data_IF_457822176100
#
_entry.id   IF_457822176100
#
_cell.length_a   1.000
_cell.length_b   1.000
_cell.length_c   1.000
_cell.angle_alpha   90.00
_cell.angle_beta   90.00
_cell.angle_gamma   90.00
#
_symmetry.space_group_name_H-M   'P 1'
#
loop_
_entity.id
_entity.type
_entity.pdbx_description
1 polymer ?
#
# COMPACT_ATOMS: atom_id res chain seq x y z
N UNK A 1 9.41 8.46 -2.35
CA UNK A 1 8.34 7.43 -1.72
C UNK A 1 8.25 6.15 -2.44
N UNK A 2 8.49 5.16 -1.14
CA UNK A 2 8.92 3.96 -2.46
C UNK A 2 7.19 3.33 -2.53
N UNK A 3 6.90 2.27 -3.63
CA UNK A 3 6.19 1.81 -4.19
C UNK A 3 5.15 1.45 -2.92
N UNK A 4 5.39 1.13 -1.79
CA UNK A 4 5.30 0.02 -0.76
C UNK A 4 5.89 1.13 0.74
N UNK A 5 4.91 1.72 1.63
CA UNK A 5 5.07 2.36 2.41
C UNK A 5 4.23 1.87 3.72
N UNK A 6 4.51 1.66 5.30
CA UNK A 6 3.92 1.52 6.63
C UNK A 6 3.48 2.80 6.93
N UNK A 7 2.24 2.75 7.51
CA UNK A 7 1.78 4.12 8.41
C UNK A 7 2.55 4.72 9.49
N UNK A 8 2.86 3.81 10.01
CA UNK A 8 4.30 3.75 11.28
C UNK A 8 5.51 5.12 10.58
N UNK A 9 5.72 4.96 9.19
CA UNK A 9 6.85 5.47 9.04
C UNK A 9 6.32 7.01 8.55
N UNK A 10 5.07 7.12 7.96
CA UNK A 10 4.59 8.75 8.03
C UNK A 10 4.07 8.98 9.24
N UNK A 11 3.57 8.68 10.48
CA UNK A 11 3.76 9.22 11.84
C UNK A 11 5.06 9.22 12.56
N UNK A 12 6.57 8.69 12.04
CA UNK A 12 7.33 8.96 12.35
C UNK A 12 8.04 10.63 11.74
N UNK A 13 7.53 10.82 10.14
CA UNK A 13 7.81 11.51 9.48
C UNK A 13 7.30 12.77 10.28
N UNK A 14 6.04 12.55 10.73
CA UNK A 14 4.82 13.77 11.45
C UNK A 14 6.07 14.25 12.49
N UNK A 15 6.36 13.42 13.34
CA UNK A 15 7.61 14.34 14.23
C UNK A 15 8.75 15.08 14.17
N UNK A 16 9.10 14.81 12.89
CA UNK A 16 10.32 15.58 12.05
C UNK A 16 9.64 17.30 11.36
N UNK A 17 8.74 16.81 10.55
CA UNK A 17 7.80 17.94 10.09
C UNK A 17 7.44 19.52 11.04
N UNK A 18 7.91 20.29 10.27
CA UNK A 18 7.55 22.16 10.75
C UNK A 18 6.35 22.49 10.26
N UNK A 19 5.64 22.70 11.71
CA UNK A 19 4.14 22.78 11.31
C UNK A 19 4.44 24.51 9.90
N UNK A 20 5.27 25.14 10.17
CA UNK A 20 5.33 26.03 9.28
C UNK A 20 5.61 26.45 7.85
N UNK A 21 6.72 25.15 7.87
CA UNK A 21 7.04 25.24 6.38
C UNK A 21 6.53 23.69 5.95
N UNK A 22 6.10 23.09 6.74
CA UNK A 22 5.53 21.90 5.81
C UNK A 22 4.01 21.80 6.24
N UNK A 23 3.12 22.53 5.93
CA UNK A 23 1.75 22.83 6.47
C UNK A 23 1.36 21.61 5.45
N UNK A 24 0.93 21.32 4.25
CA UNK A 24 0.53 20.88 3.47
C UNK A 24 0.82 19.36 3.63
N UNK A 25 2.24 19.31 3.81
CA UNK A 25 2.67 17.67 4.25
C UNK A 25 1.71 17.06 5.07
N UNK A 26 1.58 17.75 6.53
CA UNK A 26 1.47 17.54 7.70
C UNK A 26 -0.21 17.38 7.51
N UNK A 27 -1.23 18.38 6.35
CA UNK A 27 -2.45 18.12 6.67
C UNK A 27 -2.68 16.57 5.80
N UNK A 28 -1.89 16.57 4.86
CA UNK A 28 -1.98 15.45 4.04
C UNK A 28 -2.12 13.85 4.79
N UNK A 29 -1.20 14.08 5.56
CA UNK A 29 -0.92 13.10 6.76
C UNK A 29 -2.05 12.67 7.52
N UNK A 30 -2.82 14.07 7.80
CA UNK A 30 -3.62 13.85 8.86
C UNK A 30 -4.74 13.69 8.53
N UNK A 31 -5.31 14.07 6.78
CA UNK A 31 -6.44 13.43 6.27
C UNK A 31 -6.40 12.07 5.79
N UNK A 32 -5.46 11.51 5.78
CA UNK A 32 -4.81 9.77 5.35
C UNK A 32 -5.12 8.93 6.85
N UNK A 33 -4.93 9.81 8.26
CA UNK A 33 -4.92 9.11 9.48
C UNK A 33 -6.59 9.10 9.85
N UNK A 34 -7.28 10.13 9.27
CA UNK A 34 -8.77 10.19 9.37
C UNK A 34 -9.35 9.32 8.69
N UNK A 35 -9.12 8.89 7.06
CA UNK A 35 -9.57 7.94 6.68
C UNK A 35 -9.60 6.78 7.25
N UNK A 36 -8.34 6.41 7.12
CA UNK A 36 -8.31 5.25 7.93
C UNK A 36 -8.21 4.56 9.24
N UNK A 37 -8.16 5.47 10.22
CA UNK A 37 -8.52 5.38 11.73
C UNK A 37 -6.93 5.91 12.42
N UNK A 38 -6.99 6.13 13.38
CA UNK A 38 -6.09 6.63 14.30
C UNK A 38 -5.36 5.45 14.74
N UNK A 39 -6.11 4.59 15.70
CA UNK A 39 -5.78 3.13 16.36
C UNK A 39 -5.13 2.27 14.97
N UNK A 40 -5.91 2.17 13.61
CA UNK A 40 -5.22 0.95 12.67
C UNK A 40 -3.85 1.94 12.13
N UNK A 41 -3.87 3.01 12.19
CA UNK A 41 -2.61 3.68 11.77
C UNK A 41 -1.66 3.31 12.46
N UNK A 42 -1.49 3.89 13.55
CA UNK A 42 -0.72 3.57 14.84
C UNK A 42 -0.33 1.69 14.97
N UNK A 43 -1.44 0.88 14.76
CA UNK A 43 -0.92 -0.34 14.41
C UNK A 43 0.20 -1.17 13.22
N UNK A 44 -0.29 -0.40 12.55
CA UNK A 44 0.56 -0.25 11.24
C UNK A 44 -0.01 -0.59 9.98
N UNK A 45 -0.72 0.43 8.83
CA UNK A 45 -0.99 -0.26 7.54
C UNK A 45 -0.24 -0.08 6.64
N UNK A 46 -0.15 -1.16 5.71
CA UNK A 46 0.74 -1.27 4.48
C UNK A 46 -0.44 -0.53 3.24
N UNK A 47 0.26 0.76 2.82
CA UNK A 47 -0.08 1.15 1.47
C UNK A 47 0.62 0.68 0.51
N UNK A 48 0.09 0.37 -0.80
CA UNK A 48 0.34 -0.25 -2.31
C UNK A 48 0.22 0.95 -3.41
N UNK A 49 0.82 1.46 -3.75
CA UNK A 49 0.98 2.25 -4.95
C UNK A 49 0.38 1.47 -5.99
N UNK A 50 -0.77 2.43 -6.57
CA UNK A 50 -1.31 1.85 -7.68
C UNK A 50 -0.45 1.16 -9.15
N UNK A 51 0.36 1.83 -9.37
CA UNK A 51 0.84 1.76 -10.31
C UNK A 51 2.20 -0.30 -9.93
N UNK A 52 1.82 -0.56 -8.77
CA UNK A 52 2.99 -1.49 -8.70
C UNK A 52 1.85 -2.51 -7.72
N UNK A 53 0.55 -2.75 -8.00
CA UNK A 53 -0.56 -3.38 -7.16
C UNK A 53 -0.41 -4.66 -7.99
N UNK A 54 -0.29 -5.15 -9.56
CA UNK A 54 -0.08 -5.62 -10.14
C UNK A 54 0.93 -6.99 -9.50
N UNK A 55 2.03 -6.04 -9.29
CA UNK A 55 3.41 -6.64 -9.48
C UNK A 55 3.21 -7.32 -8.07
N UNK A 56 3.36 -6.49 -6.75
CA UNK A 56 2.64 -6.92 -4.95
C UNK A 56 1.74 -7.94 -5.38
N UNK A 57 1.07 -8.58 -5.95
CA UNK A 57 -0.39 -9.31 -5.74
C UNK A 57 0.53 -10.56 -6.88
N UNK A 58 1.42 -10.13 -7.68
CA UNK A 58 2.09 -11.64 -7.94
C UNK A 58 3.05 -12.20 -6.83
N UNK A 59 3.84 -10.87 -6.22
CA UNK A 59 5.07 -11.37 -5.37
C UNK A 59 3.78 -12.33 -4.14
N UNK A 60 2.14 -11.82 -3.77
CA UNK A 60 1.62 -12.40 -2.57
C UNK A 60 1.38 -13.67 -3.25
N UNK A 61 1.04 -13.94 -4.34
CA UNK A 61 1.17 -15.50 -4.86
C UNK A 61 2.23 -16.56 -4.32
N UNK A 62 3.31 -15.84 -4.81
CA UNK A 62 4.33 -16.94 -3.89
C UNK A 62 4.91 -16.77 -2.56
N UNK A 63 4.50 -15.80 -1.91
CA UNK A 63 4.74 -15.78 -0.64
C UNK A 63 3.93 -16.47 0.10
N UNK A 64 2.52 -16.39 -0.38
CA UNK A 64 1.50 -17.38 0.07
C UNK A 64 1.35 -18.95 -0.14
N UNK A 65 2.25 -19.32 -0.63
CA UNK A 65 2.36 -20.92 -0.84
C UNK A 65 1.52 -21.17 -2.31
N UNK A 66 1.01 -20.27 -3.01
CA UNK A 66 0.26 -20.67 -4.14
C UNK A 66 1.06 -20.75 -5.22
N UNK A 67 1.98 -20.55 -5.19
CA UNK A 67 3.04 -20.48 -6.60
C UNK A 67 4.38 -21.25 -5.96
N UNK A 68 5.20 -22.36 -6.63
CA UNK A 68 6.19 -22.12 -6.52
C UNK A 68 7.06 -21.10 -6.63
N UNK A 69 8.52 -20.68 -6.37
CA UNK A 69 9.39 -19.81 -6.75
C UNK A 69 10.28 -19.96 -7.33
N UNK A 70 10.62 -21.18 -7.66
CA UNK A 70 11.44 -22.09 -8.80
C UNK A 70 10.83 -21.79 -9.91
N UNK A 71 11.14 -22.15 -11.07
CA UNK A 71 11.34 -22.23 -12.47
C UNK A 71 9.98 -23.41 -12.37
N UNK A 72 8.72 -21.84 -13.11
CA UNK A 72 7.26 -22.43 -13.09
C UNK A 72 6.69 -21.72 -14.49
N UNK A 73 7.10 -22.92 -15.57
CA UNK A 73 5.95 -22.59 -16.43
C UNK A 73 5.08 -22.25 -16.85
N UNK A 74 3.93 -22.05 -15.73
CA UNK A 74 2.73 -21.90 -15.02
C UNK A 74 2.91 -20.47 -15.02
N UNK A 75 3.71 -19.57 -14.79
CA UNK A 75 4.30 -18.15 -14.51
C UNK A 75 3.49 -17.64 -15.47
N UNK A 76 3.96 -17.87 -16.88
CA UNK A 76 3.40 -17.57 -18.16
C UNK A 76 2.32 -17.64 -18.56
N UNK A 77 1.47 -18.44 -18.13
CA UNK A 77 -0.07 -18.45 -18.57
C UNK A 77 -0.85 -18.17 -17.27
N UNK A 78 -0.67 -17.46 -16.51
CA UNK A 78 -1.10 -16.74 -15.46
C UNK A 78 -1.93 -15.53 -15.82
N UNK A 79 -2.96 -15.28 -15.83
CA UNK A 79 -3.55 -13.62 -15.75
C UNK A 79 -3.57 -12.85 -14.15
N UNK A 80 -2.55 -12.48 -14.25
CA UNK A 80 -2.22 -11.73 -12.91
C UNK A 80 -2.90 -10.51 -13.11
N UNK A 81 -3.31 -10.08 -14.06
CA UNK A 81 -4.19 -8.82 -14.23
C UNK A 81 -5.93 -9.42 -13.11
N UNK A 82 -6.45 -10.05 -13.24
CA UNK A 82 -7.23 -10.96 -13.13
C UNK A 82 -6.84 -11.65 -11.60
N UNK A 83 -6.20 -11.91 -11.07
CA UNK A 83 -5.62 -12.42 -9.31
C UNK A 83 -5.12 -10.80 -9.38
N UNK A 84 -4.67 -9.86 -9.76
CA UNK A 84 -4.87 -8.60 -8.89
C UNK A 84 -6.27 -7.96 -8.10
N UNK A 85 -7.26 -8.07 -9.54
CA UNK A 85 -8.51 -7.64 -9.29
C UNK A 85 -9.47 -8.80 -8.24
N UNK A 86 -9.14 -9.86 -8.35
CA UNK A 86 -9.67 -10.81 -7.23
C UNK A 86 -9.18 -10.25 -5.93
N UNK A 87 -7.56 -10.09 -5.50
CA UNK A 87 -7.41 -9.56 -4.29
C UNK A 87 -7.66 -7.84 -4.14
N UNK A 88 -8.14 -7.14 -5.02
CA UNK A 88 -8.37 -6.46 -4.52
C UNK A 88 -10.08 -5.84 -3.98
N UNK A 89 -10.67 -6.64 -4.28
CA UNK A 89 -11.90 -7.48 -3.30
C UNK A 89 -11.79 -6.99 -2.16
N UNK A 90 -10.67 -6.80 -1.26
CA UNK A 90 -10.56 -6.88 -0.15
C UNK A 90 -9.66 -6.09 0.80
N UNK A 91 -9.70 -4.91 -0.52
CA UNK A 91 -8.60 -3.83 0.07
C UNK A 91 -9.44 -2.60 -0.66
N UNK A 92 -9.57 -1.53 0.48
CA UNK A 92 -9.54 -0.06 0.04
C UNK A 92 -8.22 0.81 -0.47
N UNK A 93 -9.26 1.64 -1.24
CA UNK A 93 -8.57 2.79 -2.03
C UNK A 93 -8.09 4.06 -1.39
N UNK A 94 -7.21 4.83 -1.53
CA UNK A 94 -6.87 6.34 -1.08
C UNK A 94 -6.22 6.90 -1.67
N UNK A 95 -6.50 8.12 -2.44
CA UNK A 95 -5.54 8.70 -2.80
C UNK A 95 -4.56 9.72 -1.85
N UNK A 96 -3.48 9.92 -2.13
CA UNK A 96 -2.28 10.26 -1.51
C UNK A 96 -1.45 10.73 -1.82
N UNK A 97 -0.59 12.35 -2.11
CA UNK A 97 0.85 12.48 -2.16
C UNK A 97 0.71 12.62 -4.12
N UNK A 98 -0.78 12.79 -4.42
CA UNK A 98 -1.06 12.52 -5.92
C UNK A 98 -1.24 11.35 -6.72
N UNK A 99 -1.07 10.09 -5.79
CA UNK A 99 -1.12 9.25 -5.95
C UNK A 99 -1.89 8.13 -5.57
N UNK A 100 -2.65 7.13 -6.23
CA UNK A 100 -3.48 6.13 -5.65
C UNK A 100 -3.20 5.09 -4.76
N UNK A 101 -3.60 4.98 -3.61
CA UNK A 101 -2.89 3.45 -2.77
C UNK A 101 -3.92 2.73 -2.16
N UNK A 102 -3.88 1.39 -2.69
CA UNK A 102 -4.02 0.28 -2.04
C UNK A 102 -3.94 -0.09 -0.56
N UNK A 103 -5.08 -0.52 0.71
CA UNK A 103 -5.10 -0.31 1.60
C UNK A 103 -5.79 -1.93 2.13
N UNK A 104 -5.21 -2.07 3.65
CA UNK A 104 -6.80 -2.61 3.84
C UNK A 104 -5.66 -2.93 5.81
N UNK A 105 -7.40 -3.50 6.28
CA UNK A 105 -6.63 -3.43 7.71
C UNK A 105 -6.48 -4.72 8.53
#
# INVERSE_FOLDING_TARGET
MSDIFDSRDLLDELKTLDKEYDEERIEAIEELIEEVGEDNFDMGVTFIRENYWVQYCEDLAYDCGYLDRQENPLHYHIDWQGWADAVEMDYDQIDFDDDNYYWRV
#
